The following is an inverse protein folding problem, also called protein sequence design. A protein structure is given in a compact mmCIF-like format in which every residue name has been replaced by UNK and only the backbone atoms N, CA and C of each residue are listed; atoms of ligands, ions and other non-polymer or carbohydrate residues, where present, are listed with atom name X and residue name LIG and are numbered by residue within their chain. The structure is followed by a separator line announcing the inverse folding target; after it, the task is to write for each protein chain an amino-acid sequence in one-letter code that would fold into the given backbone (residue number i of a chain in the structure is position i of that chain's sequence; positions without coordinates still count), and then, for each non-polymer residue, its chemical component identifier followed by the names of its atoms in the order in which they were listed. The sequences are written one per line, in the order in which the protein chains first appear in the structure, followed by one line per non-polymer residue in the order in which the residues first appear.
data_IF_074913883294
#
_entry.id   IF_074913883294
#
_cell.length_a   1.000
_cell.length_b   1.000
_cell.length_c   1.000
_cell.angle_alpha   90.00
_cell.angle_beta   90.00
_cell.angle_gamma   90.00
#
_symmetry.space_group_name_H-M   'P 1'
#
loop_
_entity.id
_entity.type
_entity.pdbx_description
1 polymer ?
#
# COMPACT_ATOMS: atom_id res chain seq x y z
N UNK A 1 -1.28 -6.79 12.71
CA UNK A 1 -0.77 -7.67 11.92
C UNK A 1 0.21 -6.76 11.52
N UNK A 2 1.74 -7.80 11.52
CA UNK A 2 3.15 -7.96 11.13
C UNK A 2 3.06 -7.35 9.55
N UNK A 3 3.37 -6.59 9.23
CA UNK A 3 3.84 -6.22 7.92
C UNK A 3 5.34 -7.29 7.30
N UNK A 4 5.32 -8.48 6.60
CA UNK A 4 6.22 -8.86 5.82
C UNK A 4 6.59 -8.46 4.77
N UNK A 5 6.04 -7.42 4.25
CA UNK A 5 6.67 -6.89 3.04
C UNK A 5 7.43 -5.36 3.36
N UNK A 6 8.91 -5.78 3.09
CA UNK A 6 10.02 -4.55 3.46
C UNK A 6 10.60 -3.32 2.65
N UNK A 7 10.23 -4.02 1.27
CA UNK A 7 10.25 -3.50 -0.03
C UNK A 7 9.30 -3.76 -1.20
N UNK A 8 9.60 -3.05 -2.67
CA UNK A 8 8.93 -2.86 -3.40
C UNK A 8 10.14 -2.70 -4.57
N UNK A 9 9.74 -3.19 -5.55
CA UNK A 9 10.23 -2.52 -6.73
C UNK A 9 9.94 -2.02 -7.92
N UNK A 10 10.16 -0.53 -8.30
CA UNK A 10 9.49 0.28 -8.80
C UNK A 10 9.13 -0.03 -10.32
N UNK A 11 9.00 0.80 -11.10
CA UNK A 11 8.88 0.14 -12.32
C UNK A 11 9.74 0.47 -13.55
N UNK A 12 11.02 1.29 -12.76
CA UNK A 12 12.45 1.31 -13.26
C UNK A 12 12.74 0.10 -12.91
N UNK A 13 12.99 -0.62 -12.26
CA UNK A 13 13.36 -1.82 -11.65
C UNK A 13 14.15 -1.48 -10.55
N UNK A 14 14.22 -0.56 -10.19
CA UNK A 14 14.89 -0.12 -8.80
C UNK A 14 13.72 -0.29 -7.44
N UNK A 15 15.06 -0.87 -6.83
CA UNK A 15 13.82 -1.60 -5.03
C UNK A 15 14.53 -0.65 -4.16
N UNK A 16 13.47 -0.19 -3.32
CA UNK A 16 12.83 0.92 -1.97
C UNK A 16 12.48 0.28 -1.05
N UNK A 17 12.55 0.80 -0.41
CA UNK A 17 11.67 0.11 1.28
C UNK A 17 10.06 0.39 0.53
N UNK A 18 9.39 -0.12 1.35
CA UNK A 18 7.79 -0.48 1.65
C UNK A 18 7.62 0.57 2.34
N UNK A 19 6.65 1.65 1.53
CA UNK A 19 5.80 2.67 2.63
C UNK A 19 4.20 2.90 2.19
N UNK A 20 3.40 2.11 3.28
CA UNK A 20 2.00 2.07 2.95
C UNK A 20 1.52 3.41 3.06
N UNK A 21 2.00 4.31 3.62
CA UNK A 21 1.64 6.15 3.52
C UNK A 21 1.43 6.32 2.19
N UNK A 22 2.79 5.98 0.84
CA UNK A 22 2.47 6.00 -0.61
C UNK A 22 1.35 5.49 -1.01
N UNK A 23 0.65 4.43 -0.56
CA UNK A 23 -0.98 3.42 -1.01
C UNK A 23 -2.08 4.10 0.03
N UNK A 24 -1.71 4.18 0.74
CA UNK A 24 -2.87 5.37 1.82
C UNK A 24 -3.24 7.10 1.18
N UNK A 25 -2.26 7.76 0.45
CA UNK A 25 -2.09 9.29 -0.25
C UNK A 25 -2.72 8.64 -1.77
N UNK A 26 -2.46 7.72 -2.16
CA UNK A 26 -2.87 7.66 -3.57
C UNK A 26 -4.47 6.96 -3.80
N UNK A 27 -4.94 6.57 -2.93
CA UNK A 27 -6.18 6.11 -2.65
C UNK A 27 -6.97 7.23 -2.14
N UNK A 28 -6.25 7.74 -1.30
CA UNK A 28 -6.98 9.35 -0.35
C UNK A 28 -7.03 10.18 -1.59
N UNK A 29 -6.20 10.38 -2.37
CA UNK A 29 -6.22 11.46 -3.57
C UNK A 29 -7.74 10.81 -4.80
N UNK A 30 -7.69 9.86 -4.82
CA UNK A 30 -8.35 9.22 -5.65
C UNK A 30 -10.01 9.27 -4.90
N UNK A 31 -10.21 8.98 -3.61
CA UNK A 31 -11.46 9.52 -3.11
C UNK A 31 -11.94 10.72 -2.95
N UNK A 32 -10.96 11.90 -2.90
CA UNK A 32 -10.65 13.35 -2.72
C UNK A 32 -11.42 13.64 -4.44
N UNK A 33 -10.77 13.25 -5.09
CA UNK A 33 -11.02 13.68 -6.86
C UNK A 33 -12.74 13.41 -7.26
N UNK A 34 -13.49 12.14 -6.37
CA UNK A 34 -14.67 11.59 -7.02
C UNK A 34 -15.74 12.17 -5.92
N UNK A 35 -15.27 12.89 -5.02
CA UNK A 35 -15.87 13.16 -3.51
C UNK A 35 -16.46 12.52 -2.64
N UNK A 36 -16.11 11.33 -2.71
CA UNK A 36 -16.62 9.63 -2.15
C UNK A 36 -15.53 9.45 -0.95
N UNK A 37 -15.01 10.22 -0.30
CA UNK A 37 -14.16 9.77 0.94
C UNK A 37 -13.15 10.92 2.04
N UNK A 38 -13.08 10.22 2.67
CA UNK A 38 -11.92 11.05 4.07
C UNK A 38 -10.81 9.99 4.30
N UNK A 39 -10.15 11.41 4.64
CA UNK A 39 -8.17 9.83 5.42
C UNK A 39 -8.43 8.90 6.10
N UNK A 40 -9.49 8.81 6.83
CA UNK A 40 -10.53 7.58 7.11
C UNK A 40 -10.20 6.25 6.81
N UNK A 41 -11.13 6.43 5.85
CA UNK A 41 -11.52 5.52 4.59
C UNK A 41 -10.15 5.08 3.96
N UNK A 42 -9.55 5.86 3.48
CA UNK A 42 -8.13 5.39 2.61
C UNK A 42 -7.19 4.93 3.48
N UNK A 43 -6.93 5.29 5.02
CA UNK A 43 -6.48 4.33 5.82
C UNK A 43 -6.92 2.65 5.66
N UNK A 44 -8.26 3.22 6.23
CA UNK A 44 -8.79 1.78 6.82
C UNK A 44 -8.71 0.33 4.90
N UNK A 45 -8.62 0.88 3.36
CA UNK A 45 -8.42 0.51 2.37
C UNK A 45 -6.95 0.20 2.48
N UNK A 46 -5.86 1.24 2.32
CA UNK A 46 -4.79 0.83 2.81
C UNK A 46 -4.08 -0.28 3.52
N UNK A 47 -5.16 -0.43 4.72
CA UNK A 47 -4.37 -1.58 5.47
C UNK A 47 -4.92 -2.87 5.00
N UNK A 48 -6.08 -3.26 4.17
CA UNK A 48 -6.70 -4.17 3.54
C UNK A 48 -5.38 -4.21 2.38
N UNK A 49 -5.00 -3.68 1.52
CA UNK A 49 -4.35 -3.74 0.71
C UNK A 49 -3.09 -4.26 1.64
N UNK A 50 -1.95 -4.01 2.37
CA UNK A 50 -1.20 -5.00 3.18
C UNK A 50 -1.70 -5.83 3.50
N UNK A 51 -3.14 -6.41 4.08
CA UNK A 51 -3.01 -7.90 4.48
C UNK A 51 -3.33 -8.93 3.09
N UNK A 52 -3.79 -8.16 1.89
CA UNK A 52 -3.59 -9.12 0.77
C UNK A 52 -2.37 -8.71 0.16
N UNK A 53 -1.07 -8.32 0.13
CA UNK A 53 -0.17 -8.63 0.02
C UNK A 53 0.79 -9.29 1.05
N UNK A 54 0.44 -9.56 1.94
CA UNK A 54 1.36 -10.01 3.22
C UNK A 54 0.40 -11.61 3.07
N UNK A 55 -0.72 -12.40 2.62
CA UNK A 55 -1.41 -13.27 1.93
C UNK A 55 -0.52 -13.76 0.77
N UNK A 56 -0.22 -13.01 -0.09
CA UNK A 56 0.29 -13.31 -1.13
C UNK A 56 1.71 -13.49 -1.64
N UNK A 57 2.26 -12.76 -0.75
CA UNK A 57 3.56 -12.51 -0.50
C UNK A 57 4.32 -13.54 0.44
N UNK A 58 5.57 -14.00 0.28
CA UNK A 58 6.63 -14.56 1.47
C UNK A 58 6.80 -13.47 2.06
N UNK A 59 7.82 -14.13 3.37
CA UNK A 59 9.00 -12.98 3.60
C UNK A 59 10.09 -12.85 2.92
N UNK A 60 10.42 -11.43 2.58
CA UNK A 60 12.12 -11.39 1.96
C UNK A 60 11.27 -11.17 0.51
N UNK A 61 10.11 -11.27 0.28
CA UNK A 61 9.84 -10.96 -1.86
C UNK A 61 10.01 -10.02 -1.82
N UNK A 62 9.45 -9.35 -2.82
CA UNK A 62 9.88 -7.78 -3.20
C UNK A 62 9.15 -7.89 -4.53
N UNK A 63 7.60 -7.54 -4.05
CA UNK A 63 6.61 -6.83 -5.02
C UNK A 63 6.58 -6.04 -5.80
#
# INVERSE_FOLDING_TARGET
MENKITKVQKRDGTIVDFDQTRISDAIFKALTATGQGDGKRAKKLSDKVVQILNRRFKKDEIP
#
